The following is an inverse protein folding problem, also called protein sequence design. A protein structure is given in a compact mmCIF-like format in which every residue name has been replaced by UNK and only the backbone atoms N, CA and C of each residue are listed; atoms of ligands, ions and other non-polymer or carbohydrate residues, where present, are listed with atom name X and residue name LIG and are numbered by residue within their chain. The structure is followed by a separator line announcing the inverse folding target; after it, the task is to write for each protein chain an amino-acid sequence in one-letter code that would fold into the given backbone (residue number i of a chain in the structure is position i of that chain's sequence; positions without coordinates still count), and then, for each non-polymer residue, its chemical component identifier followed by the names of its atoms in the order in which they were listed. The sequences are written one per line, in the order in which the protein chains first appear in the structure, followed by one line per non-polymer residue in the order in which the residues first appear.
data_IF_322470100217
#
_entry.id   IF_322470100217
#
_cell.length_a   1.000
_cell.length_b   1.000
_cell.length_c   1.000
_cell.angle_alpha   90.00
_cell.angle_beta   90.00
_cell.angle_gamma   90.00
#
_symmetry.space_group_name_H-M   'P 1'
#
loop_
_entity.id
_entity.type
_entity.pdbx_description
1 polymer ?
#
# COMPACT_ATOMS: atom_id res chain seq x y z
N UNK A 1 -4.38 -13.45 -5.70
CA UNK A 1 -3.68 -13.81 -4.50
C UNK A 1 -4.32 -14.80 -3.29
N UNK A 2 -2.89 -15.77 -2.98
CA UNK A 2 -3.32 -16.79 -2.11
C UNK A 2 -3.60 -16.06 -0.62
N UNK A 3 -4.27 -16.15 0.02
CA UNK A 3 -5.08 -16.20 1.55
C UNK A 3 -5.76 -17.17 2.47
N UNK A 4 -5.64 -18.03 1.66
CA UNK A 4 -6.28 -19.05 2.43
C UNK A 4 -5.74 -19.60 3.73
N UNK A 5 -4.36 -19.16 3.83
CA UNK A 5 -3.72 -19.31 5.28
C UNK A 5 -3.73 -18.08 6.34
N UNK A 6 -4.57 -17.60 5.60
CA UNK A 6 -4.82 -15.68 6.21
C UNK A 6 -3.95 -14.80 5.38
N UNK A 7 -3.67 -13.83 6.00
CA UNK A 7 -2.69 -12.61 5.15
C UNK A 7 -1.25 -12.53 5.97
N UNK A 8 -0.06 -12.88 5.41
CA UNK A 8 1.17 -12.86 5.67
C UNK A 8 1.85 -11.27 6.46
N UNK A 9 2.42 -11.68 7.38
CA UNK A 9 2.67 -10.56 8.33
C UNK A 9 1.74 -9.38 8.89
N UNK A 10 0.35 -9.76 8.73
CA UNK A 10 -0.68 -9.76 10.04
C UNK A 10 -1.26 -10.93 10.96
N UNK A 11 -1.73 -11.99 10.13
CA UNK A 11 -2.77 -12.97 10.87
C UNK A 11 -1.84 -14.30 10.42
N UNK A 12 -0.68 -14.54 9.82
CA UNK A 12 0.04 -15.34 9.40
C UNK A 12 1.73 -14.98 9.80
N UNK A 13 2.62 -15.81 9.15
CA UNK A 13 4.21 -15.66 9.25
C UNK A 13 4.44 -14.31 7.78
N UNK A 14 5.52 -13.84 8.07
CA UNK A 14 5.88 -12.95 7.48
C UNK A 14 5.90 -13.62 5.78
N UNK A 15 5.93 -12.62 4.91
CA UNK A 15 6.11 -13.29 3.49
C UNK A 15 7.44 -13.17 3.30
N UNK A 16 7.80 -14.73 2.49
CA UNK A 16 9.11 -15.00 2.05
C UNK A 16 9.19 -14.52 0.56
N UNK A 17 8.18 -14.42 -0.06
CA UNK A 17 7.93 -13.96 -1.64
C UNK A 17 7.32 -12.75 -1.86
N UNK A 18 7.58 -12.22 -3.18
CA UNK A 18 6.91 -11.41 -3.42
C UNK A 18 5.53 -11.41 -3.55
N UNK A 19 4.89 -12.51 -4.24
CA UNK A 19 3.45 -13.35 -3.97
C UNK A 19 3.06 -13.00 -2.80
N UNK A 20 3.14 -13.28 -1.66
CA UNK A 20 3.00 -13.28 -0.44
C UNK A 20 2.80 -12.18 0.03
N UNK A 21 4.00 -11.22 -0.48
CA UNK A 21 4.15 -9.94 0.21
C UNK A 21 3.34 -8.68 -0.55
N UNK A 22 2.20 -9.39 -1.67
CA UNK A 22 1.22 -8.37 -1.94
C UNK A 22 0.04 -8.51 -1.05
N UNK A 23 -0.66 -9.30 -0.58
CA UNK A 23 -1.61 -9.61 0.10
C UNK A 23 -1.51 -8.39 1.31
N UNK A 24 -0.02 -9.07 1.87
CA UNK A 24 0.59 -8.03 3.19
C UNK A 24 0.41 -6.58 2.78
N UNK A 25 1.08 -5.96 1.74
CA UNK A 25 1.23 -4.78 1.04
C UNK A 25 -0.69 -4.09 1.22
N UNK A 26 -1.42 -5.18 0.08
CA UNK A 26 -2.92 -4.32 0.05
C UNK A 26 -3.43 -4.16 1.74
N UNK A 27 -3.23 -5.17 2.92
CA UNK A 27 -3.52 -5.20 4.41
C UNK A 27 -3.29 -3.96 4.47
N UNK A 28 -2.01 -3.36 4.43
CA UNK A 28 -1.12 -1.86 4.87
C UNK A 28 -2.38 -0.85 4.09
N UNK A 29 -2.93 -1.07 3.29
CA UNK A 29 -3.41 -0.05 2.28
C UNK A 29 -5.22 -0.12 2.15
N UNK A 30 -6.22 -0.35 3.51
CA UNK A 30 -6.75 -1.07 2.91
C UNK A 30 -8.25 0.97 3.31
N UNK A 31 -7.65 1.62 3.86
CA UNK A 31 -8.88 2.63 3.37
C UNK A 31 -8.77 3.57 1.88
N UNK A 32 -9.16 3.31 1.49
CA UNK A 32 -9.57 3.90 -0.01
C UNK A 32 -8.70 5.62 -0.09
N UNK A 33 -8.85 6.63 0.70
CA UNK A 33 -7.95 6.99 0.27
C UNK A 33 -6.44 7.45 0.26
N UNK A 34 -5.89 6.17 1.41
CA UNK A 34 -4.60 5.82 1.30
C UNK A 34 -4.18 5.16 -0.03
N UNK A 35 -4.95 4.52 -0.66
CA UNK A 35 -5.04 3.91 -1.99
C UNK A 35 -4.65 5.24 -3.37
N UNK A 36 -5.35 6.12 -3.04
CA UNK A 36 -6.03 6.81 -3.90
C UNK A 36 -4.30 7.86 -3.78
N UNK A 37 -3.87 7.97 -2.26
CA UNK A 37 -2.98 9.11 -2.35
C UNK A 37 -2.01 8.36 -3.33
N UNK A 38 -1.37 7.46 -2.85
CA UNK A 38 -0.18 6.32 -3.42
C UNK A 38 -0.46 6.31 -4.73
N UNK A 39 -1.65 6.08 -5.37
CA UNK A 39 -1.72 5.95 -6.68
C UNK A 39 -1.25 7.24 -7.42
N UNK A 40 -1.60 8.66 -7.26
CA UNK A 40 -1.33 9.48 -7.43
C UNK A 40 -0.03 10.20 -7.16
N UNK A 41 0.57 9.54 -6.07
CA UNK A 41 1.83 10.31 -5.70
C UNK A 41 2.84 9.09 -6.58
N UNK A 42 2.45 7.72 -6.31
CA UNK A 42 3.79 7.14 -7.55
C UNK A 42 3.62 7.81 -9.10
N UNK A 43 2.17 7.75 -9.59
CA UNK A 43 1.98 8.21 -10.91
C UNK A 43 2.71 9.50 -11.42
N UNK A 44 2.51 10.59 -9.97
CA UNK A 44 3.35 11.73 -10.46
C UNK A 44 4.85 11.84 -10.50
N UNK A 45 5.21 11.14 -9.45
CA UNK A 45 6.45 10.41 -9.34
C UNK A 45 7.42 10.63 -10.47
N UNK A 46 6.58 8.89 -11.20
CA UNK A 46 6.70 8.51 -12.66
C UNK A 46 6.70 9.77 -13.75
N UNK A 47 5.34 10.88 -13.75
CA UNK A 47 5.90 11.72 -14.84
C UNK A 47 6.89 12.70 -14.30
N UNK A 48 7.23 12.95 -13.59
CA UNK A 48 8.41 13.69 -12.26
C UNK A 48 9.31 13.12 -12.97
N UNK A 49 9.89 11.57 -13.14
CA UNK A 49 11.34 11.52 -13.25
C UNK A 49 11.40 11.51 -14.61
N UNK A 50 10.04 10.94 -15.95
CA UNK A 50 10.75 11.26 -17.25
C UNK A 50 10.42 12.14 -17.39
N UNK A 51 10.06 13.51 -16.99
CA UNK A 51 9.98 15.10 -17.30
C UNK A 51 11.62 15.17 -17.28
N UNK A 52 12.30 14.72 -15.86
CA UNK A 52 13.44 15.24 -15.88
C UNK A 52 14.09 14.41 -16.48
N UNK A 53 14.66 12.97 -16.94
CA UNK A 53 15.33 12.68 -18.37
C UNK A 53 14.89 13.22 -19.59
N UNK A 54 13.72 13.89 -20.01
CA UNK A 54 13.46 14.45 -21.74
C UNK A 54 13.82 15.99 -21.42
N UNK A 55 13.90 16.18 -20.31
CA UNK A 55 14.85 18.06 -19.99
C UNK A 55 15.84 18.19 -19.58
N UNK A 56 16.91 16.93 -19.67
CA UNK A 56 18.06 16.71 -18.91
C UNK A 56 17.98 17.58 -17.68
N UNK A 57 17.24 17.35 -17.05
CA UNK A 57 16.73 18.38 -15.25
C UNK A 57 17.15 17.14 -14.11
N UNK A 58 18.31 17.00 -13.53
CA UNK A 58 18.46 16.45 -12.39
C UNK A 58 17.78 16.35 -10.97
N UNK A 59 17.24 17.60 -10.73
CA UNK A 59 16.32 18.10 -9.74
C UNK A 59 15.25 17.39 -9.93
N UNK A 60 14.86 17.01 -11.39
CA UNK A 60 12.90 16.63 -11.52
C UNK A 60 13.66 14.76 -11.23
N UNK A 61 14.49 14.70 -11.60
CA UNK A 61 14.90 12.88 -11.31
C UNK A 61 15.00 13.01 -9.54
N UNK A 62 15.72 14.07 -9.16
CA UNK A 62 15.87 13.73 -7.66
C UNK A 62 15.03 14.24 -6.77
N UNK A 63 13.49 14.72 -7.32
CA UNK A 63 12.34 15.39 -6.65
C UNK A 63 11.38 14.20 -6.64
N UNK A 64 11.15 13.17 -7.77
CA UNK A 64 10.27 12.24 -7.89
C UNK A 64 10.35 11.44 -6.55
N UNK A 65 11.49 10.93 -6.43
CA UNK A 65 11.35 9.89 -4.75
C UNK A 65 10.58 10.58 -3.71
N UNK A 66 10.79 12.07 -3.79
CA UNK A 66 10.20 12.61 -2.91
C UNK A 66 8.62 12.98 -2.84
N UNK A 67 8.32 13.24 -4.33
CA UNK A 67 7.05 13.36 -4.38
C UNK A 67 6.11 11.79 -4.58
N UNK A 68 6.77 10.99 -4.70
CA UNK A 68 6.52 9.59 -4.10
C UNK A 68 6.55 8.74 -2.75
N UNK A 69 7.17 9.17 -2.24
CA UNK A 69 7.40 8.50 -0.71
C UNK A 69 6.52 9.58 0.05
N UNK A 70 7.04 11.01 0.19
CA UNK A 70 6.16 11.80 0.77
C UNK A 70 4.87 11.88 0.94
N UNK A 71 3.65 11.70 0.19
CA UNK A 71 2.47 12.25 -0.13
C UNK A 71 2.01 10.60 0.67
N UNK A 72 2.53 9.34 0.65
CA UNK A 72 2.78 8.19 0.75
C UNK A 72 2.95 7.98 2.21
N UNK A 73 3.80 8.21 2.64
CA UNK A 73 3.85 8.10 3.65
C UNK A 73 2.94 8.46 4.94
N UNK A 74 2.61 10.19 4.50
CA UNK A 74 1.67 10.85 4.82
C UNK A 74 0.30 10.35 5.07
N UNK A 75 0.11 9.28 4.25
CA UNK A 75 -1.26 8.56 4.05
C UNK A 75 -1.77 7.27 5.27
N UNK A 76 -0.34 6.97 5.26
CA UNK A 76 0.38 5.79 6.65
C UNK A 76 -0.17 6.28 8.01
N UNK A 77 0.76 7.15 8.04
CA UNK A 77 0.64 8.03 9.15
C UNK A 77 -0.58 8.52 10.04
N UNK A 78 -1.40 9.02 8.88
CA UNK A 78 -2.38 9.87 9.47
C UNK A 78 -3.59 9.11 9.31
N UNK A 79 -3.58 8.18 8.00
CA UNK A 79 -5.01 7.64 7.70
C UNK A 79 -5.00 6.17 8.25
N UNK A 80 -4.06 5.33 8.05
CA UNK A 80 -4.25 3.65 8.54
C UNK A 80 -3.50 3.62 9.74
N UNK A 81 -2.67 4.89 10.19
CA UNK A 81 -1.87 4.80 11.81
C UNK A 81 -1.36 3.42 11.50
N UNK A 82 -1.08 3.26 10.61
CA UNK A 82 -0.06 1.99 10.16
C UNK A 82 1.75 2.83 10.16
N UNK A 83 2.61 1.77 10.25
CA UNK A 83 4.22 2.17 9.67
C UNK A 83 4.17 1.65 8.16
N UNK A 84 4.63 2.48 7.34
CA UNK A 84 4.99 2.10 5.81
C UNK A 84 6.10 0.96 5.41
N UNK A 85 4.99 -0.16 4.55
CA UNK A 85 5.61 -1.40 4.22
C UNK A 85 6.92 -1.53 3.74
N UNK A 86 7.33 -0.31 3.40
CA UNK A 86 8.69 -0.07 2.94
C UNK A 86 9.82 -0.02 3.73
N UNK A 87 9.68 0.44 5.45
CA UNK A 87 10.50 -0.19 6.37
C UNK A 87 10.90 -1.65 6.66
N UNK A 88 9.67 -2.23 6.25
CA UNK A 88 10.50 -3.80 6.24
C UNK A 88 10.73 -4.47 4.94
N UNK A 89 10.08 -3.89 4.04
CA UNK A 89 10.42 -4.71 2.64
C UNK A 89 10.32 -3.51 1.64
N UNK A 90 11.58 -2.29 1.59
CA UNK A 90 11.85 -1.29 0.46
C UNK A 90 12.01 -2.14 -0.86
N UNK A 91 12.35 -2.85 -1.42
CA UNK A 91 12.38 -2.96 -2.42
C UNK A 91 10.51 -3.88 -3.49
N UNK A 92 10.41 -4.56 -2.28
CA UNK A 92 8.78 -5.54 -2.76
C UNK A 92 7.70 -4.29 -2.69
N UNK A 93 8.03 -3.09 -1.93
CA UNK A 93 6.75 -2.02 -1.53
C UNK A 93 7.05 -1.16 -2.58
N UNK A 94 8.57 -0.85 -3.29
CA UNK A 94 8.63 -0.21 -4.63
C UNK A 94 7.84 -0.62 -5.65
N UNK A 95 7.81 -2.05 -5.60
CA UNK A 95 7.32 -2.89 -6.72
C UNK A 95 5.82 -2.62 -6.59
N UNK A 96 5.38 -3.11 -5.29
CA UNK A 96 3.84 -3.09 -5.28
C UNK A 96 3.20 -1.38 -5.28
N UNK A 97 4.30 -0.68 -5.26
CA UNK A 97 3.42 0.71 -5.75
C UNK A 97 3.26 0.86 -7.14
N UNK A 98 3.93 0.06 -7.88
CA UNK A 98 3.58 0.47 -9.43
C UNK A 98 2.29 -0.71 -9.72
N UNK A 99 2.28 -2.06 -8.86
CA UNK A 99 1.66 -2.79 -8.95
C UNK A 99 0.21 -2.47 -8.55
N UNK A 100 0.37 -1.41 -7.79
CA UNK A 100 -1.51 -0.86 -7.09
C UNK A 100 -1.56 0.05 -8.12
N UNK A 101 -1.22 0.69 -9.03
CA UNK A 101 -1.36 1.83 -10.11
C UNK A 101 -2.04 0.85 -11.34
N UNK A 102 -0.99 -0.05 -11.41
CA UNK A 102 -1.58 -0.90 -12.74
C UNK A 102 -2.84 -1.93 -12.41
N UNK A 103 -3.10 -1.89 -10.96
CA UNK A 103 -4.47 -2.47 -10.88
C UNK A 103 -5.67 -1.58 -10.52
N UNK A 104 -5.15 -0.51 -10.00
CA UNK A 104 -6.37 0.72 -10.01
C UNK A 104 -6.87 1.05 -11.22
N UNK A 105 -5.67 0.95 -12.21
CA UNK A 105 -6.17 1.69 -14.09
C UNK A 105 -6.45 0.26 -14.52
N UNK A 106 -6.63 -0.91 -14.01
CA UNK A 106 -7.20 -2.25 -15.06
C UNK A 106 -8.33 -2.68 -13.92
N UNK A 107 -8.97 -1.63 -13.14
CA UNK A 107 -10.60 -1.99 -12.29
C UNK A 107 -9.70 -3.21 -10.85
N UNK A 108 -8.73 -3.76 -11.44
CA UNK A 108 -8.48 -5.14 -10.45
C UNK A 108 -7.75 -4.64 -8.92
N UNK A 109 -8.14 -3.42 -8.41
CA UNK A 109 -7.25 -3.41 -7.35
C UNK A 109 -8.36 -3.61 -6.17
N UNK A 110 -9.70 -3.01 -6.28
CA UNK A 110 -10.79 -3.58 -5.13
C UNK A 110 -11.09 -4.95 -5.08
N UNK A 111 -11.42 -5.82 -5.80
CA UNK A 111 -11.46 -7.18 -5.87
C UNK A 111 -10.00 -7.88 -4.98
N UNK A 112 -8.71 -7.59 -5.06
CA UNK A 112 -7.76 -7.61 -4.12
C UNK A 112 -8.57 -7.33 -2.40
N UNK A 113 -8.59 -6.05 -2.42
CA UNK A 113 -8.81 -5.02 -1.02
C UNK A 113 -10.05 -6.45 -0.68
N UNK A 114 -10.72 -6.52 -1.44
CA UNK A 114 -11.87 -7.28 -0.80
C UNK A 114 -11.94 -8.43 -0.24
N UNK A 115 -10.67 -9.19 -0.95
CA UNK A 115 -10.40 -10.79 -0.69
C UNK A 115 -9.34 -10.44 0.75
N UNK A 116 -8.76 -9.54 0.73
CA UNK A 116 -7.35 -9.22 2.17
C UNK A 116 -8.77 -8.63 2.80
N UNK A 117 -9.75 -7.98 2.81
CA UNK A 117 -10.63 -7.92 4.32
C UNK A 117 -11.56 -8.96 4.83
N UNK A 118 -11.97 -9.88 3.85
CA UNK A 118 -12.31 -11.05 4.12
C UNK A 118 -11.38 -12.08 4.65
N UNK A 119 -10.54 -12.31 4.54
CA UNK A 119 -9.33 -13.26 4.96
C UNK A 119 -9.26 -12.95 6.58
N UNK A 120 -9.35 -11.63 6.51
CA UNK A 120 -8.90 -10.94 7.98
C UNK A 120 -10.49 -10.58 8.35
N UNK A 121 -11.44 -11.11 8.11
CA UNK A 121 -12.87 -10.67 9.07
C UNK A 121 -13.18 -9.61 8.97
N UNK A 122 -12.59 -8.68 8.35
CA UNK A 122 -13.50 -6.88 8.27
C UNK A 122 -14.19 -6.45 8.62
N UNK A 123 -15.04 -5.92 9.88
CA UNK A 123 -16.79 -5.33 9.19
C UNK A 123 -16.21 -4.20 7.76
N UNK A 124 -17.44 -4.23 7.84
CA UNK A 124 -17.98 -2.86 6.52
C UNK A 124 -17.36 -1.54 7.05
N UNK A 125 -17.55 -1.15 8.84
CA UNK A 125 -16.68 -0.35 8.86
C UNK A 125 -15.37 0.08 9.24
N UNK A 126 -15.19 -1.07 9.30
CA UNK A 126 -13.69 -1.03 9.18
C UNK A 126 -12.70 -0.98 7.82
N UNK A 127 -11.64 0.73 7.90
CA UNK A 127 -11.28 1.00 6.69
C UNK A 127 -10.00 0.45 6.95
N UNK A 128 -9.18 0.33 7.96
CA UNK A 128 -8.15 0.30 8.31
C UNK A 128 -7.94 -1.23 9.58
N UNK A 129 -6.30 -1.47 9.32
CA UNK A 129 -5.66 -2.38 10.69
C UNK A 129 -6.03 -1.99 11.51
N UNK A 130 -5.80 -0.75 12.10
CA UNK A 130 -5.89 -0.01 13.34
C UNK A 130 -7.30 0.00 13.88
N UNK A 131 -8.23 0.58 13.32
CA UNK A 131 -10.01 -0.13 13.50
C UNK A 131 -10.21 -0.99 13.84
N UNK A 132 -9.58 -2.36 13.13
CA UNK A 132 -9.91 -3.34 13.52
C UNK A 132 -8.74 -4.07 15.54
N UNK A 133 -7.65 -3.77 15.17
CA UNK A 133 -6.87 -3.94 16.22
C UNK A 133 -7.55 -2.98 17.67
N UNK A 134 -8.35 -2.04 17.71
CA UNK A 134 -8.59 -1.37 18.88
C UNK A 134 -10.04 -2.12 19.36
N UNK A 135 -10.74 -2.96 18.66
CA UNK A 135 -12.00 -3.73 19.50
C UNK A 135 -11.00 -5.09 20.71
N UNK A 136 -9.89 -6.01 20.16
CA UNK A 136 -9.52 -6.65 20.85
C UNK A 136 -9.18 -5.90 22.46
N UNK A 137 -8.83 -4.60 22.24
CA UNK A 137 -8.62 -4.04 23.70
C UNK A 137 -10.08 -3.33 24.35
N UNK A 138 -11.47 -3.45 23.67
CA UNK A 138 -12.49 -3.12 24.20
C UNK A 138 -13.25 -4.62 24.57
N UNK A 139 -13.20 -5.85 24.43
CA UNK A 139 -14.09 -6.75 24.63
C UNK A 139 -12.91 -7.58 25.79
N UNK A 140 -11.46 -7.02 26.17
CA UNK A 140 -11.20 -7.39 27.08
C UNK A 140 -10.90 -6.74 28.18
#
# INVERSE_FOLDING_TARGET
MDVTNGVPGVNAPDPNTYEEFWPYYVSQHLHPATRAIHVGATSAAVVCGAAGFVFFNPLLVAAAPVIGYGPAFASHFLIEKNKPASFGHPVWSFRADFRQVRKFFTGRLEADVQQVRKALHLRPEQRTLAEAAKRHLRAA
#
